data_IF_664816298038
#
_entry.id   IF_664816298038
#
_cell.length_a   1.000
_cell.length_b   1.000
_cell.length_c   1.000
_cell.angle_alpha   90.00
_cell.angle_beta   90.00
_cell.angle_gamma   90.00
#
_symmetry.space_group_name_H-M   'P 1'
#
loop_
_entity.id
_entity.type
_entity.pdbx_description
1 polymer ?
#
# COMPACT_ATOMS: atom_id res chain seq x y z
N UNK A 1 -1.32 27.83 48.60
CA UNK A 1 -0.40 27.83 47.84
C UNK A 1 0.19 26.60 47.21
N UNK A 2 -0.13 25.73 48.14
CA UNK A 2 -0.06 24.03 47.88
C UNK A 2 -0.50 23.37 47.05
N UNK A 3 -1.50 23.79 46.59
CA UNK A 3 -2.67 23.56 45.78
C UNK A 3 -2.20 23.85 44.23
N UNK A 4 -1.37 24.96 44.04
CA UNK A 4 -1.12 25.83 43.17
C UNK A 4 0.78 25.10 42.69
N UNK A 5 0.97 24.61 43.59
CA UNK A 5 2.36 24.08 43.33
C UNK A 5 2.48 22.34 43.01
N UNK A 6 1.03 21.63 43.59
CA UNK A 6 0.85 20.34 43.11
C UNK A 6 0.31 20.29 42.08
N UNK A 7 -0.41 21.17 41.63
CA UNK A 7 -1.32 21.69 39.85
C UNK A 7 -0.23 21.94 38.84
N UNK A 8 0.96 22.41 39.37
CA UNK A 8 1.68 22.80 38.10
C UNK A 8 2.68 21.69 38.25
N UNK A 9 3.26 20.85 38.83
CA UNK A 9 3.81 19.56 39.14
C UNK A 9 3.45 19.07 38.27
N UNK A 10 1.76 17.95 38.54
CA UNK A 10 1.08 17.46 37.70
C UNK A 10 1.10 17.68 36.05
N UNK A 11 0.71 19.30 35.92
CA UNK A 11 0.82 19.45 34.67
C UNK A 11 1.98 19.22 34.01
N UNK A 12 3.15 19.85 34.23
CA UNK A 12 4.50 19.68 33.93
C UNK A 12 4.62 18.13 34.06
N UNK A 13 4.45 16.93 34.69
CA UNK A 13 4.48 15.43 34.39
C UNK A 13 3.58 14.98 33.48
N UNK A 14 2.24 15.81 33.13
CA UNK A 14 1.33 15.02 32.67
C UNK A 14 2.01 15.79 30.91
N UNK A 15 2.59 16.81 30.73
CA UNK A 15 3.70 17.03 29.76
C UNK A 15 4.73 16.46 29.05
N UNK A 16 4.97 16.35 30.03
CA UNK A 16 6.33 15.54 29.78
C UNK A 16 6.34 13.75 29.60
N UNK A 17 4.93 13.24 30.20
CA UNK A 17 4.51 12.23 29.57
C UNK A 17 4.16 11.93 28.28
N UNK A 18 3.41 13.03 27.77
CA UNK A 18 2.83 13.20 26.79
C UNK A 18 3.55 13.28 25.49
N UNK A 19 4.90 14.20 25.52
CA UNK A 19 6.06 14.09 24.79
C UNK A 19 6.83 13.17 24.45
N UNK A 20 7.02 12.66 25.79
CA UNK A 20 7.22 11.01 25.69
C UNK A 20 7.45 10.07 25.08
N UNK A 21 5.56 9.81 24.73
CA UNK A 21 5.07 8.80 24.21
C UNK A 21 4.76 9.47 23.12
N UNK A 22 4.53 10.76 22.30
CA UNK A 22 4.28 11.13 21.11
C UNK A 22 5.90 10.69 20.67
N UNK A 23 7.04 10.85 21.07
CA UNK A 23 8.72 10.12 20.87
C UNK A 23 8.62 8.74 20.27
N UNK A 24 8.05 7.87 21.70
CA UNK A 24 8.16 6.88 20.91
C UNK A 24 7.35 6.08 19.87
N UNK A 25 5.96 6.77 19.96
CA UNK A 25 4.62 6.60 18.46
C UNK A 25 5.47 6.97 17.56
N UNK A 26 6.19 7.93 17.60
CA UNK A 26 6.71 8.47 16.05
C UNK A 26 7.76 7.56 15.68
N UNK A 27 8.65 6.99 16.69
CA UNK A 27 9.69 6.55 16.40
C UNK A 27 9.67 4.69 15.79
N UNK A 28 7.97 4.38 16.36
CA UNK A 28 7.78 3.16 15.94
C UNK A 28 7.24 3.17 14.60
N UNK A 29 6.50 4.53 14.31
CA UNK A 29 5.77 4.92 12.82
C UNK A 29 7.03 4.67 12.64
N UNK A 30 8.08 5.82 12.16
CA UNK A 30 9.04 5.68 11.19
C UNK A 30 9.59 4.29 11.07
N UNK A 31 9.71 3.51 11.64
CA UNK A 31 10.53 2.29 11.79
C UNK A 31 9.55 0.73 10.91
N UNK A 32 7.89 1.39 11.09
CA UNK A 32 7.23 0.47 10.50
C UNK A 32 7.59 1.02 8.54
N UNK A 33 7.26 2.27 8.58
CA UNK A 33 7.16 2.71 6.95
C UNK A 33 8.38 2.04 6.43
N UNK A 34 9.78 2.58 7.43
CA UNK A 34 11.30 1.68 6.57
C UNK A 34 11.16 0.18 6.78
N UNK A 35 10.52 -0.34 7.25
CA UNK A 35 10.23 -2.02 6.82
C UNK A 35 9.13 -2.20 5.78
N UNK A 36 8.18 -1.49 5.91
CA UNK A 36 7.15 -1.63 4.56
C UNK A 36 7.95 -1.58 2.66
N UNK A 37 8.23 -0.48 2.58
CA UNK A 37 9.30 -0.26 1.76
C UNK A 37 10.83 -0.48 2.00
N UNK A 38 11.19 -1.10 1.13
CA UNK A 38 12.74 -1.46 0.90
C UNK A 38 13.47 -1.08 0.35
N UNK A 39 13.14 -0.05 -0.68
CA UNK A 39 13.65 0.38 -1.63
C UNK A 39 13.73 1.69 -1.14
N UNK A 40 15.23 2.68 -1.82
CA UNK A 40 15.74 3.76 -0.82
C UNK A 40 15.50 4.87 -2.05
N UNK A 41 15.22 4.89 -3.02
CA UNK A 41 14.43 5.43 -4.55
C UNK A 41 13.41 4.80 -4.93
N UNK A 42 12.71 5.47 -5.65
CA UNK A 42 11.10 5.01 -6.36
C UNK A 42 11.36 6.43 -7.63
N UNK A 43 11.10 6.40 -8.50
CA UNK A 43 11.40 6.42 -9.63
C UNK A 43 9.90 6.75 -9.92
N UNK A 44 9.25 7.49 -10.76
CA UNK A 44 7.82 7.96 -11.51
C UNK A 44 7.70 8.18 -12.68
N UNK A 45 7.58 7.69 -13.62
CA UNK A 45 7.61 8.15 -15.03
C UNK A 45 6.17 8.91 -15.54
N UNK A 46 6.30 9.56 -16.11
CA UNK A 46 5.22 10.61 -17.13
C UNK A 46 4.53 9.56 -18.14
N UNK A 47 5.03 8.67 -18.73
CA UNK A 47 4.90 7.75 -19.65
C UNK A 47 5.37 6.86 -19.65
N UNK A 48 4.55 5.55 -20.24
CA UNK A 48 4.94 4.19 -20.10
C UNK A 48 6.47 3.83 -21.02
N UNK A 49 7.12 3.36 -20.09
CA UNK A 49 8.28 2.93 -20.82
C UNK A 49 8.22 1.48 -20.40
N UNK A 50 9.18 0.78 -21.51
CA UNK A 50 9.59 -0.75 -21.23
C UNK A 50 9.90 -1.21 -19.82
N UNK A 51 9.79 -2.28 -18.74
CA UNK A 51 10.21 -2.49 -17.52
C UNK A 51 11.59 -2.42 -17.93
N UNK A 52 12.01 -4.01 -18.57
CA UNK A 52 13.69 -4.32 -19.13
C UNK A 52 14.25 -3.45 -19.62
N UNK A 53 14.05 -2.54 -20.09
CA UNK A 53 14.96 -1.54 -20.98
C UNK A 53 15.34 -0.18 -19.03
N UNK A 54 14.43 -0.39 -18.64
CA UNK A 54 14.60 0.53 -17.53
C UNK A 54 15.46 0.27 -16.63
N UNK A 55 15.31 -1.48 -15.99
CA UNK A 55 15.86 -2.04 -15.47
C UNK A 55 17.40 -1.95 -15.56
N UNK A 56 17.60 -2.14 -16.77
CA UNK A 56 18.79 -2.71 -17.34
C UNK A 56 20.00 -1.36 -17.23
N UNK A 57 18.91 -0.39 -17.46
CA UNK A 57 19.83 0.93 -17.57
C UNK A 57 20.42 1.17 -16.06
N UNK A 58 18.77 1.44 -15.11
CA UNK A 58 19.64 1.65 -13.76
C UNK A 58 20.58 0.61 -13.18
N UNK A 59 20.72 -0.43 -13.61
CA UNK A 59 21.18 -1.62 -12.57
C UNK A 59 22.80 -1.79 -13.30
N UNK A 60 23.12 -0.21 -14.07
CA UNK A 60 24.41 -0.28 -14.77
C UNK A 60 25.05 0.72 -13.76
N UNK A 61 24.29 1.55 -12.94
CA UNK A 61 24.33 2.72 -11.83
C UNK A 61 25.77 2.17 -11.26
N UNK A 62 26.27 2.36 -10.32
CA UNK A 62 27.26 1.68 -9.34
C UNK A 62 26.42 2.03 -8.43
N UNK A 63 26.84 0.85 -7.35
CA UNK A 63 25.37 1.11 -5.82
C UNK A 63 24.22 0.90 -5.73
N UNK A 64 23.75 0.25 -7.15
CA UNK A 64 22.19 0.16 -7.35
C UNK A 64 22.52 -1.97 -7.41
N UNK A 65 21.73 -2.53 -5.98
CA UNK A 65 21.65 -3.53 -5.76
C UNK A 65 20.53 -4.33 -5.99
N UNK A 66 19.14 -3.73 -6.33
CA UNK A 66 18.05 -4.12 -6.62
C UNK A 66 17.00 -3.25 -7.08
N UNK A 67 16.39 -3.52 -8.71
CA UNK A 67 15.85 -2.86 -9.46
C UNK A 67 14.28 -3.53 -9.32
N UNK A 68 13.09 -2.65 -9.53
CA UNK A 68 11.86 -3.86 -9.79
C UNK A 68 11.29 -2.69 -10.52
N UNK A 69 10.76 -2.54 -11.98
CA UNK A 69 10.00 -2.11 -12.57
C UNK A 69 8.18 -2.47 -11.73
N UNK A 70 7.37 -1.70 -11.30
CA UNK A 70 5.99 -1.97 -10.81
C UNK A 70 5.19 -0.62 -11.65
N UNK A 71 4.06 -1.52 -11.93
CA UNK A 71 2.41 -0.64 -12.98
C UNK A 71 2.05 0.09 -11.53
N UNK A 72 1.26 1.22 -12.35
CA UNK A 72 0.66 1.91 -11.02
C UNK A 72 -0.78 1.95 -12.31
N UNK A 73 -2.16 1.48 -11.65
CA UNK A 73 -3.00 0.81 -12.29
C UNK A 73 -4.43 2.15 -11.70
N UNK A 74 -4.27 2.99 -12.16
CA UNK A 74 -5.42 4.12 -12.28
C UNK A 74 -7.32 3.23 -12.22
N UNK A 75 -7.73 3.18 -10.66
CA UNK A 75 -8.77 2.24 -10.54
C UNK A 75 -9.93 2.80 -9.44
N UNK A 76 -10.85 2.94 -9.81
CA UNK A 76 -12.16 3.41 -8.61
C UNK A 76 -12.36 2.07 -7.92
N UNK A 77 -12.74 2.13 -6.83
CA UNK A 77 -13.44 1.48 -6.05
C UNK A 77 -14.90 1.45 -6.48
N UNK A 78 -15.80 0.74 -6.19
CA UNK A 78 -17.02 0.77 -6.72
C UNK A 78 -17.94 -0.16 -5.68
N UNK A 79 -19.37 0.24 -4.93
CA UNK A 79 -20.26 -0.54 -4.32
C UNK A 79 -20.95 -1.57 -5.16
N UNK A 80 -21.51 -2.45 -4.33
CA UNK A 80 -22.11 -3.47 -5.67
C UNK A 80 -23.47 -3.50 -6.41
N UNK A 81 -23.71 -1.81 -6.00
CA UNK A 81 -24.58 -1.31 -7.16
C UNK A 81 -24.16 -0.47 -8.23
N UNK A 82 -23.08 -0.65 -8.34
CA UNK A 82 -22.49 0.42 -8.67
C UNK A 82 -21.71 1.78 -8.87
N UNK A 83 -22.65 1.93 -7.93
CA UNK A 83 -21.84 3.39 -7.42
C UNK A 83 -20.52 3.60 -6.96
N UNK A 84 -19.71 4.49 -7.18
CA UNK A 84 -18.41 4.66 -7.36
C UNK A 84 -18.08 5.37 -5.81
N UNK A 85 -17.52 4.64 -4.85
CA UNK A 85 -17.22 4.88 -3.45
C UNK A 85 -15.98 5.67 -3.57
N UNK A 86 -14.89 5.45 -3.92
CA UNK A 86 -13.33 6.20 -3.80
C UNK A 86 -12.24 5.91 -5.52
N UNK A 87 -11.06 6.44 -5.32
CA UNK A 87 -9.79 6.24 -5.83
C UNK A 87 -9.54 5.11 -5.33
N UNK A 88 -9.12 4.43 -6.11
CA UNK A 88 -7.79 3.29 -5.58
C UNK A 88 -6.63 3.14 -6.07
N UNK A 89 -5.72 3.68 -5.57
CA UNK A 89 -4.30 2.97 -6.12
C UNK A 89 -3.88 1.56 -5.90
N UNK A 90 -4.19 1.16 -6.93
CA UNK A 90 -4.00 -0.36 -7.63
C UNK A 90 -2.37 -0.02 -8.24
N UNK A 91 -1.40 -0.70 -7.04
CA UNK A 91 -0.13 -1.14 -8.04
C UNK A 91 0.36 -2.29 -7.85
N UNK A 92 0.59 -2.91 -9.25
CA UNK A 92 1.33 -4.23 -9.63
C UNK A 92 2.48 -4.61 -9.50
N UNK A 93 3.29 -4.93 -8.30
CA UNK A 93 4.89 -5.32 -8.02
C UNK A 93 5.01 -6.47 -8.39
N UNK A 94 6.35 -7.20 -9.17
CA UNK A 94 5.90 -8.88 -8.84
C UNK A 94 5.93 -9.46 -7.92
N UNK A 95 5.02 -10.64 -8.43
CA UNK A 95 4.37 -11.46 -6.63
C UNK A 95 5.13 -11.92 -5.77
N UNK A 96 6.88 -11.84 -5.99
CA UNK A 96 8.07 -12.16 -5.32
C UNK A 96 9.08 -11.00 -5.31
N UNK A 97 8.28 -9.88 -5.29
CA UNK A 97 8.97 -8.68 -4.69
C UNK A 97 9.87 -8.53 -3.41
N UNK A 98 11.07 -8.41 -3.42
CA UNK A 98 11.59 -7.92 -2.15
C UNK A 98 11.76 -6.55 -1.74
N UNK A 99 11.15 -5.72 -2.30
CA UNK A 99 11.29 -4.34 -2.24
C UNK A 99 9.95 -3.60 -1.10
N UNK A 100 9.18 -4.88 -1.03
CA UNK A 100 7.47 -4.50 -0.25
C UNK A 100 6.95 -5.38 0.32
N UNK A 101 7.13 -5.22 1.73
CA UNK A 101 7.02 -5.93 2.78
C UNK A 101 5.71 -6.02 3.72
N UNK A 102 4.67 -5.75 3.25
CA UNK A 102 2.99 -5.45 3.78
C UNK A 102 3.14 -6.38 4.99
N UNK A 103 2.28 -5.32 6.21
CA UNK A 103 2.30 -6.50 7.22
C UNK A 103 0.68 -6.47 7.37
N UNK A 104 0.33 -8.00 6.98
CA UNK A 104 -0.73 -8.67 6.88
C UNK A 104 -1.55 -8.67 8.13
N UNK A 105 -2.73 -7.81 7.98
CA UNK A 105 -3.57 -8.11 8.97
C UNK A 105 -4.65 -9.45 9.05
N UNK A 106 -4.79 -9.79 7.71
CA UNK A 106 -5.69 -11.12 7.51
C UNK A 106 -5.57 -11.56 6.07
N UNK A 107 -5.68 -12.63 5.91
CA UNK A 107 -5.31 -13.27 4.25
C UNK A 107 -4.01 -13.91 4.12
N UNK A 108 -4.00 -13.51 3.46
CA UNK A 108 -1.97 -14.05 2.81
C UNK A 108 -1.77 -12.90 1.15
N UNK A 109 -0.63 -12.73 1.11
CA UNK A 109 -0.40 -11.73 0.22
C UNK A 109 -0.41 -12.13 -0.97
N UNK A 110 -0.21 -11.63 -2.20
CA UNK A 110 -0.71 -11.88 -4.02
C UNK A 110 0.62 -12.96 -4.11
N UNK A 111 0.14 -13.66 -5.08
CA UNK A 111 0.90 -14.61 -5.71
C UNK A 111 1.30 -14.80 -7.31
N UNK A 112 1.60 -14.89 -7.88
CA UNK A 112 1.96 -14.98 -9.62
C UNK A 112 1.10 -15.65 -10.41
N UNK A 113 0.34 -16.68 -9.76
CA UNK A 113 -0.92 -16.83 -10.52
C UNK A 113 -2.35 -16.86 -9.90
N UNK A 114 -2.55 -15.35 -9.28
CA UNK A 114 -3.65 -15.02 -8.86
C UNK A 114 -4.34 -14.08 -9.98
N UNK A 115 -5.48 -14.57 -10.26
CA UNK A 115 -5.99 -13.92 -11.36
C UNK A 115 -7.05 -13.09 -10.98
N UNK A 116 -7.07 -11.96 -10.88
CA UNK A 116 -8.25 -10.87 -10.53
C UNK A 116 -8.39 -11.32 -8.82
N UNK A 117 -7.10 -11.35 -8.21
CA UNK A 117 -7.22 -11.10 -6.88
C UNK A 117 -6.44 -9.85 -6.45
N UNK A 118 -6.65 -9.04 -5.24
CA UNK A 118 -5.96 -8.02 -5.02
C UNK A 118 -5.91 -8.32 -3.27
N UNK A 119 -4.78 -7.79 -2.51
CA UNK A 119 -4.30 -7.18 -1.48
C UNK A 119 -4.81 -5.92 -1.03
N UNK A 120 -5.39 -5.35 -0.02
CA UNK A 120 -6.05 -4.45 0.02
C UNK A 120 -5.50 -3.95 1.05
N UNK A 121 -5.26 -2.58 1.20
CA UNK A 121 -5.34 -1.90 2.66
C UNK A 121 -6.61 -1.80 3.58
N UNK A 122 -6.31 -1.38 5.19
CA UNK A 122 -7.63 -1.74 5.70
C UNK A 122 -8.47 -0.33 5.73
N UNK A 123 -7.70 0.91 5.29
CA UNK A 123 -8.73 1.75 4.65
C UNK A 123 -9.73 1.34 3.59
N UNK A 124 -9.98 0.62 3.42
CA UNK A 124 -11.36 -0.06 2.90
C UNK A 124 -11.99 -0.29 3.57
N UNK A 125 -11.87 -0.65 4.84
CA UNK A 125 -13.38 -0.85 5.68
C UNK A 125 -13.58 0.37 6.02
N UNK A 126 -13.56 1.46 5.24
CA UNK A 126 -14.35 3.16 5.66
C UNK A 126 -15.66 2.75 4.45
N UNK A 127 -15.36 1.86 3.82
CA UNK A 127 -16.30 1.79 2.44
C UNK A 127 -17.19 0.05 2.28
N UNK A 128 -16.48 -0.34 3.10
CA UNK A 128 -16.46 -2.26 2.99
C UNK A 128 -16.37 -2.29 4.71
N UNK A 129 -17.34 -2.23 5.10
CA UNK A 129 -17.16 -2.60 6.56
C UNK A 129 -17.02 -3.98 6.86
N UNK A 130 -16.43 -4.88 7.47
CA UNK A 130 -16.71 -6.35 8.03
C UNK A 130 -15.81 -7.11 6.73
N UNK A 131 -14.89 -6.44 5.91
CA UNK A 131 -14.56 -7.38 4.71
C UNK A 131 -13.61 -8.24 5.38
N UNK A 132 -14.15 -9.72 4.37
CA UNK A 132 -12.55 -10.54 4.80
C UNK A 132 -12.13 -11.10 3.31
N UNK A 133 -10.72 -11.80 3.48
CA UNK A 133 -10.14 -12.55 2.66
C UNK A 133 -11.24 -13.89 2.15
N UNK A 134 -11.12 -13.46 0.77
CA UNK A 134 -12.43 -14.36 0.22
C UNK A 134 -13.81 -13.65 -0.06
N UNK A 135 -14.16 -12.28 -0.17
CA UNK A 135 -14.94 -11.82 -0.24
C UNK A 135 -15.02 -10.97 -1.67
N UNK A 136 -15.79 -10.59 -2.41
CA UNK A 136 -15.89 -10.01 -3.99
C UNK A 136 -15.44 -8.10 -3.91
N UNK A 137 -14.68 -7.54 -4.18
CA UNK A 137 -14.70 -6.68 -4.59
C UNK A 137 -14.85 -6.22 -5.51
N UNK A 138 -15.63 -4.78 -5.90
CA UNK A 138 -15.69 -4.49 -6.90
C UNK A 138 -15.24 -3.08 -7.20
N UNK A 139 -14.36 -3.24 -8.33
CA UNK A 139 -13.30 -2.32 -9.33
C UNK A 139 -13.82 -1.92 -10.56
N UNK A 140 -13.35 -0.82 -10.72
CA UNK A 140 -13.49 -0.15 -11.98
C UNK A 140 -11.99 0.21 -12.51
N UNK A 141 -11.83 -1.33 -13.69
CA UNK A 141 -10.09 -0.97 -14.11
C UNK A 141 -10.35 -0.32 -15.14
N UNK A 142 -9.38 0.70 -15.78
CA UNK A 142 -9.27 0.84 -16.99
C UNK A 142 -10.83 0.98 -17.86
N UNK A 143 -11.65 1.50 -16.83
CA UNK A 143 -13.32 2.53 -17.06
C UNK A 143 -14.39 0.62 -17.34
N UNK A 144 -13.29 -0.67 -17.01
CA UNK A 144 -14.45 -1.57 -16.96
C UNK A 144 -14.62 -1.85 -15.91
N UNK A 145 -16.09 -2.38 -15.18
CA UNK A 145 -16.49 -2.98 -14.04
C UNK A 145 -16.01 -4.43 -14.22
N UNK A 146 -15.78 -4.52 -12.80
CA UNK A 146 -15.28 -5.88 -12.56
C UNK A 146 -14.99 -6.31 -11.07
N UNK A 147 -15.30 -7.64 -10.79
CA UNK A 147 -15.47 -8.26 -9.45
C UNK A 147 -13.92 -8.86 -9.22
N UNK A 148 -13.38 -8.81 -8.13
CA UNK A 148 -11.95 -9.16 -7.53
C UNK A 148 -12.34 -10.09 -6.70
N UNK A 149 -11.48 -10.84 -6.39
CA UNK A 149 -11.51 -11.90 -4.87
C UNK A 149 -10.00 -11.30 -4.01
N UNK A 150 -10.76 -10.27 -3.04
CA UNK A 150 -9.30 -10.27 -1.76
C UNK A 150 -8.72 -11.13 -1.28
N UNK A 151 -7.53 -11.18 -1.79
CA UNK A 151 -6.93 -12.28 -0.76
C UNK A 151 -5.98 -11.89 0.31
N UNK A 152 -6.23 -10.95 0.77
CA UNK A 152 -5.39 -10.23 2.04
C UNK A 152 -5.69 -9.16 2.51
N UNK A 153 -5.77 -8.65 3.73
CA UNK A 153 -5.61 -7.13 4.26
C UNK A 153 -4.86 -6.84 4.94
N UNK A 154 -4.30 -6.02 4.68
CA UNK A 154 -2.74 -5.15 4.92
C UNK A 154 -3.12 -3.99 5.77
N UNK A 155 -1.96 -3.73 6.60
CA UNK A 155 -2.15 -2.25 7.69
C UNK A 155 -0.91 -1.74 6.47
N UNK A 156 -1.48 -0.63 6.23
CA UNK A 156 -0.45 0.48 5.01
C UNK A 156 -0.42 1.74 6.71
N UNK A 157 0.73 1.82 6.58
CA UNK A 157 1.42 2.84 7.21
C UNK A 157 2.15 3.81 6.23
N UNK A 158 0.98 5.42 6.03
CA UNK A 158 1.34 6.21 5.07
C UNK A 158 0.26 7.17 4.59
N UNK A 159 0.55 7.64 3.65
CA UNK A 159 -0.33 8.80 3.03
C UNK A 159 -2.00 8.33 3.33
N UNK A 160 -3.10 9.50 3.64
CA UNK A 160 -4.37 9.13 3.04
C UNK A 160 -4.72 8.46 2.01
N UNK A 161 -5.43 7.44 1.96
CA UNK A 161 -6.49 6.63 0.59
C UNK A 161 -6.42 5.34 0.97
N UNK A 162 -7.09 4.30 0.00
CA UNK A 162 -7.07 2.84 -0.30
C UNK A 162 -5.97 2.69 -1.30
N UNK A 163 -4.74 1.88 -0.82
CA UNK A 163 -3.98 1.03 -1.68
C UNK A 163 -4.51 -0.55 -1.69
N UNK A 164 -4.02 -0.65 -3.01
CA UNK A 164 -4.10 -2.06 -3.42
C UNK A 164 -3.16 -2.79 -4.18
N UNK A 165 -2.91 -4.21 -3.89
CA UNK A 165 -1.73 -4.57 -4.93
C UNK A 165 -2.41 -5.95 -5.48
N UNK A 166 -1.87 -5.86 -7.11
CA UNK A 166 -2.26 -7.13 -7.49
C UNK A 166 -0.72 -7.60 -8.23
N UNK A 167 -0.48 -8.85 -8.99
CA UNK A 167 0.62 -9.58 -9.25
C UNK A 167 0.69 -8.71 -11.07
N UNK A 168 2.23 -8.38 -10.92
CA UNK A 168 2.05 -7.93 -12.30
C UNK A 168 2.39 -8.86 -13.48
N UNK A 169 2.43 -9.61 -13.12
CA UNK A 169 2.15 -11.08 -14.00
C UNK A 169 0.88 -11.27 -14.98
N UNK A 170 -0.24 -10.61 -14.09
CA UNK A 170 -1.50 -10.68 -14.19
C UNK A 170 -2.24 -9.30 -15.13
N UNK A 171 -1.44 -8.15 -14.34
CA UNK A 171 -1.95 -6.92 -14.98
C UNK A 171 -1.41 -6.31 -16.02
N UNK A 172 -0.13 -7.26 -16.50
CA UNK A 172 0.64 -7.55 -17.67
C UNK A 172 -0.25 -8.03 -18.56
N UNK A 173 -1.37 -8.89 -18.28
CA UNK A 173 -2.22 -9.88 -19.44
C UNK A 173 -3.36 -8.94 -19.34
N UNK A 174 -4.25 -8.57 -18.61
CA UNK A 174 -4.88 -7.88 -18.61
C UNK A 174 -4.99 -6.48 -19.62
N UNK A 175 -3.77 -5.91 -19.26
CA UNK A 175 -3.81 -4.62 -19.69
C UNK A 175 -3.15 -4.33 -20.82
N UNK A 176 -2.98 -5.52 -22.00
CA UNK A 176 -1.93 -5.48 -22.72
C UNK A 176 -0.83 -4.91 -23.04
N UNK A 177 -0.59 -4.66 -21.68
CA UNK A 177 0.80 -3.85 -21.79
C UNK A 177 2.00 -4.76 -21.31
N UNK A 178 1.93 -5.22 -22.39
CA UNK A 178 3.35 -6.37 -22.11
C UNK A 178 4.92 -5.83 -22.22
N UNK A 179 5.21 -5.60 -21.02
CA UNK A 179 6.62 -5.02 -20.49
C UNK A 179 6.34 -3.29 -20.75
N UNK A 180 5.29 -3.41 -20.04
CA UNK A 180 5.25 -1.40 -19.75
C UNK A 180 5.23 -0.79 -18.68
#
# INVERSE_FOLDING_TARGET
RLALTLFTLTMGGAIFIGVFNVRVSLRDYIGQIGSYFRADVTLDFDRPYRIDEVEQTIFQIDGVQAVEGWQFINTELLYPDGTAADNINLLAPPADSELVNPIMASGRWIRADDVRKVAISEAVYKFYPGLEPGDALYLKVNGREEVWEVVGIFKFVGREGILAYTPLEYSQQVLNLTNR
#
